data_IF_105237672819
#
_entry.id   IF_105237672819
#
_cell.length_a   1.000
_cell.length_b   1.000
_cell.length_c   1.000
_cell.angle_alpha   90.00
_cell.angle_beta   90.00
_cell.angle_gamma   90.00
#
_symmetry.space_group_name_H-M   'P 1'
#
loop_
_entity.id
_entity.type
_entity.pdbx_description
1 polymer ?
#
# COMPACT_ATOMS: atom_id res chain seq x y z
N UNK A 1 -2.83 -2.17 -17.49
CA UNK A 1 -1.18 -3.12 -17.12
C UNK A 1 -1.39 -3.93 -17.41
N UNK A 2 -0.67 -4.65 -18.28
CA UNK A 2 -0.32 -5.71 -18.57
C UNK A 2 0.34 -7.03 -17.70
N UNK A 3 -0.04 -7.83 -17.93
CA UNK A 3 -0.02 -9.49 -16.67
C UNK A 3 1.41 -9.67 -16.23
N UNK A 4 2.33 -8.93 -17.27
CA UNK A 4 3.75 -8.86 -16.97
C UNK A 4 4.56 -8.01 -15.61
N UNK A 5 3.79 -6.89 -15.87
CA UNK A 5 4.08 -5.55 -14.94
C UNK A 5 3.61 -6.17 -13.48
N UNK A 6 2.08 -6.55 -13.69
CA UNK A 6 1.68 -6.97 -12.81
C UNK A 6 1.83 -8.11 -11.50
N UNK A 7 2.81 -9.01 -12.44
CA UNK A 7 3.72 -10.40 -11.67
C UNK A 7 5.00 -9.32 -11.07
N UNK A 8 5.82 -8.53 -11.93
CA UNK A 8 6.69 -8.03 -11.08
C UNK A 8 6.38 -7.31 -10.32
N UNK A 9 5.13 -6.43 -10.06
CA UNK A 9 4.82 -5.59 -9.00
C UNK A 9 5.07 -6.36 -7.92
N UNK A 10 3.95 -7.55 -8.03
CA UNK A 10 3.89 -8.78 -6.85
C UNK A 10 4.77 -9.31 -6.06
N UNK A 11 6.11 -9.63 -7.35
CA UNK A 11 7.30 -10.11 -6.54
C UNK A 11 8.00 -8.96 -5.93
N UNK A 12 7.68 -7.86 -6.08
CA UNK A 12 8.86 -6.88 -5.49
C UNK A 12 7.96 -6.62 -3.97
N UNK A 13 6.72 -6.33 -3.78
CA UNK A 13 5.90 -6.27 -2.78
C UNK A 13 5.88 -7.38 -1.96
N UNK A 14 5.93 -8.69 -2.41
CA UNK A 14 6.17 -9.90 -1.38
C UNK A 14 7.86 -9.66 -1.31
N UNK A 15 8.91 -9.24 -1.70
CA UNK A 15 10.57 -9.26 -1.25
C UNK A 15 10.28 -7.91 -0.08
N UNK A 16 9.76 -6.89 -0.49
CA UNK A 16 9.70 -6.00 0.23
C UNK A 16 8.87 -5.86 1.72
N UNK A 17 7.66 -6.75 1.58
CA UNK A 17 7.40 -7.22 2.76
C UNK A 17 8.26 -8.10 3.82
N UNK A 18 9.03 -9.13 2.88
CA UNK A 18 9.80 -10.26 3.83
C UNK A 18 11.19 -8.95 4.55
N UNK A 19 11.84 -8.25 3.51
CA UNK A 19 12.85 -7.87 3.99
C UNK A 19 12.47 -6.46 5.07
N UNK A 20 11.10 -5.97 5.32
CA UNK A 20 10.72 -5.65 6.18
C UNK A 20 9.92 -6.45 7.63
N UNK A 21 10.30 -8.02 7.18
CA UNK A 21 9.71 -8.45 8.73
C UNK A 21 8.11 -8.83 8.68
N UNK A 22 7.66 -8.17 7.62
CA UNK A 22 5.98 -8.56 7.66
C UNK A 22 5.58 -9.87 6.74
N UNK A 23 4.66 -10.57 7.48
CA UNK A 23 3.53 -11.28 6.86
C UNK A 23 3.00 -10.57 5.68
N UNK A 24 2.54 -11.20 4.64
CA UNK A 24 2.08 -10.84 3.36
C UNK A 24 0.55 -11.34 3.56
N UNK A 25 0.00 -11.00 4.20
CA UNK A 25 -1.71 -11.54 4.43
C UNK A 25 -2.53 -11.74 2.77
N UNK A 26 -2.21 -10.95 2.51
CA UNK A 26 -3.05 -10.61 0.88
C UNK A 26 -2.84 -9.55 -0.34
N UNK A 27 -2.95 -9.90 -1.25
CA UNK A 27 -2.66 -9.11 -2.66
C UNK A 27 -3.95 -8.57 -3.06
N UNK A 28 -3.82 -7.85 -3.26
CA UNK A 28 -5.07 -6.99 -3.79
C UNK A 28 -4.89 -6.26 -5.25
N UNK A 29 -5.51 -6.79 -6.85
CA UNK A 29 -5.62 -6.08 -7.72
C UNK A 29 -6.37 -5.35 -7.96
N UNK A 30 -6.59 -4.28 -8.28
CA UNK A 30 -7.20 -2.98 -9.18
C UNK A 30 -7.52 -3.30 -10.45
N UNK A 31 -8.80 -3.67 -10.97
CA UNK A 31 -9.11 -3.45 -12.43
C UNK A 31 -9.77 -2.30 -12.68
N UNK A 32 -10.33 -1.70 -13.40
CA UNK A 32 -11.33 -0.59 -14.32
C UNK A 32 -12.55 -0.73 -13.54
N UNK A 33 -13.11 -1.98 -13.46
CA UNK A 33 -14.28 -2.20 -12.83
C UNK A 33 -14.26 -2.29 -11.22
N UNK A 34 -13.21 -2.28 -10.68
CA UNK A 34 -13.48 -2.27 -9.26
C UNK A 34 -13.94 -0.42 -9.00
N UNK A 35 -15.13 -1.17 -8.47
CA UNK A 35 -15.67 0.16 -7.58
C UNK A 35 -15.08 0.77 -6.27
N UNK A 36 -14.89 1.42 -6.21
CA UNK A 36 -14.51 2.64 -4.54
C UNK A 36 -13.64 1.40 -3.99
N UNK A 37 -12.37 1.36 -4.67
CA UNK A 37 -10.99 0.76 -3.93
C UNK A 37 -10.90 1.29 -2.63
N UNK A 38 -10.30 2.78 -2.29
CA UNK A 38 -10.11 3.30 -1.00
C UNK A 38 -11.24 2.45 0.18
N UNK A 39 -12.34 2.30 -0.05
CA UNK A 39 -13.05 1.73 0.47
C UNK A 39 -12.99 -0.25 1.06
N UNK A 40 -12.62 -0.16 -0.01
CA UNK A 40 -12.27 -1.67 -0.10
C UNK A 40 -11.17 -2.28 0.68
N UNK A 41 -10.21 -1.31 0.71
CA UNK A 41 -8.40 -1.20 1.04
C UNK A 41 -8.78 -0.99 2.67
N UNK A 42 -9.55 -0.32 3.24
CA UNK A 42 -10.02 -0.25 4.63
C UNK A 42 -10.64 -0.80 5.43
N UNK A 43 -11.84 -1.27 4.74
CA UNK A 43 -12.05 -2.43 4.98
C UNK A 43 -11.75 -4.07 5.22
N UNK A 44 -10.55 -4.09 4.26
CA UNK A 44 -9.72 -5.66 4.36
C UNK A 44 -9.02 -5.24 5.47
N UNK A 45 -8.12 -3.87 5.80
CA UNK A 45 -7.30 -3.46 7.01
C UNK A 45 -8.22 -3.54 7.78
N UNK A 46 -9.20 -3.24 8.19
CA UNK A 46 -9.47 -3.56 9.27
C UNK A 46 -10.25 -5.05 9.83
N UNK A 47 -10.62 -6.24 8.96
CA UNK A 47 -10.81 -7.21 8.53
C UNK A 47 -9.82 -8.50 9.21
N UNK A 48 -8.38 -7.72 8.52
CA UNK A 48 -7.15 -8.27 8.50
C UNK A 48 -6.53 -7.83 9.93
N UNK A 49 -6.45 -6.74 10.93
CA UNK A 49 -6.19 -6.28 11.51
C UNK A 49 -4.14 -5.96 10.37
N UNK A 50 -4.37 -5.69 9.47
CA UNK A 50 -3.23 -5.29 9.35
C UNK A 50 -2.73 -4.35 9.42
N UNK A 51 -1.22 -4.30 10.07
CA UNK A 51 -0.45 -3.23 10.30
C UNK A 51 -0.31 -1.88 9.30
N UNK A 52 0.13 -2.77 8.03
CA UNK A 52 0.66 -2.09 6.63
C UNK A 52 -0.07 -2.53 5.26
N UNK A 53 0.20 -1.55 4.75
CA UNK A 53 -0.17 -1.64 3.18
C UNK A 53 1.41 -1.17 2.67
N UNK A 54 1.84 -2.41 1.71
CA UNK A 54 2.93 -2.18 0.35
C UNK A 54 2.12 -2.25 -0.92
N UNK A 55 2.39 -1.09 -1.40
CA UNK A 55 1.79 -0.44 -3.05
C UNK A 55 3.13 -0.43 -3.80
N UNK A 56 2.96 -0.63 -5.63
CA UNK A 56 4.08 -0.54 -6.03
C UNK A 56 5.02 1.01 -6.03
N UNK A 57 3.60 2.06 -6.36
CA UNK A 57 3.73 3.33 -6.16
C UNK A 57 2.97 4.12 -5.55
N UNK A 58 2.53 5.55 -5.57
CA UNK A 58 1.71 6.45 -5.43
C UNK A 58 0.92 6.87 -6.53
N UNK A 59 1.46 6.42 -7.81
CA UNK A 59 0.70 6.64 -8.81
C UNK A 59 -1.14 5.92 -9.01
N UNK A 60 -0.77 4.53 -7.74
CA UNK A 60 -2.05 4.60 -7.79
C UNK A 60 -3.32 4.90 -6.86
N UNK A 61 -2.72 5.91 -6.25
CA UNK A 61 -3.47 6.87 -5.27
C UNK A 61 -3.69 8.12 -5.80
N UNK A 62 -3.24 8.09 -7.67
CA UNK A 62 -3.06 9.86 -8.09
C UNK A 62 -2.12 10.21 -7.29
N UNK A 63 -0.74 9.93 -6.99
CA UNK A 63 0.19 10.93 -6.60
C UNK A 63 -0.08 11.13 -5.21
N UNK A 64 -1.01 10.65 -4.21
CA UNK A 64 -1.26 11.32 -2.85
C UNK A 64 -2.00 10.69 -2.25
N UNK A 65 -1.13 10.39 -1.12
CA UNK A 65 -1.77 9.23 0.08
C UNK A 65 -2.84 9.66 0.42
N UNK A 66 -4.13 8.99 0.61
CA UNK A 66 -5.25 9.08 1.12
C UNK A 66 -5.18 9.48 2.42
N UNK A 67 -5.82 10.56 3.27
CA UNK A 67 -6.01 10.69 4.77
C UNK A 67 -6.21 9.70 5.15
N UNK A 68 -7.22 9.28 4.59
CA UNK A 68 -8.22 8.03 5.42
C UNK A 68 -7.40 7.00 5.69
N UNK A 69 -6.45 6.47 4.70
CA UNK A 69 -5.58 5.37 4.85
C UNK A 69 -4.48 5.76 5.94
N UNK A 70 -4.01 6.41 5.45
CA UNK A 70 -2.33 6.53 6.77
C UNK A 70 -2.92 6.64 8.38
N UNK A 71 -4.27 6.87 8.90
CA UNK A 71 -4.73 6.82 9.93
C UNK A 71 -5.09 5.22 10.77
N UNK A 72 -4.87 4.78 9.48
CA UNK A 72 -5.13 3.01 9.95
C UNK A 72 -4.54 1.79 9.95
N UNK A 73 -3.39 2.44 8.89
CA UNK A 73 -1.95 1.53 8.48
C UNK A 73 -1.06 2.57 8.23
N UNK A 74 0.35 1.55 8.08
CA UNK A 74 1.36 2.50 7.64
C UNK A 74 1.06 1.99 6.01
N UNK A 75 1.74 3.18 5.46
CA UNK A 75 1.28 3.12 3.75
C UNK A 75 3.03 2.90 3.12
N UNK A 76 3.83 1.44 2.46
CA UNK A 76 4.87 1.63 2.20
C UNK A 76 4.90 1.31 0.64
N UNK A 77 5.50 2.42 0.33
CA UNK A 77 5.43 2.46 -1.59
C UNK A 77 7.04 1.44 -2.05
N UNK A 78 7.07 0.84 -3.03
CA UNK A 78 8.51 -0.14 -3.70
C UNK A 78 8.93 0.88 -4.26
N UNK A 79 8.71 1.64 -4.66
CA UNK A 79 9.15 2.55 -5.67
C UNK A 79 8.50 4.00 -6.06
N UNK A 80 9.22 5.18 -5.85
CA UNK A 80 10.67 5.51 -4.45
C UNK A 80 9.76 4.40 -3.21
N UNK A 81 11.01 3.62 -2.40
CA UNK A 81 10.86 3.33 -1.12
C UNK A 81 10.16 4.04 -0.20
N UNK A 82 9.43 4.06 0.10
CA UNK A 82 9.39 5.34 1.72
C UNK A 82 8.33 4.60 2.44
N UNK A 83 8.12 5.50 3.78
CA UNK A 83 7.37 4.54 4.83
C UNK A 83 6.56 5.79 4.93
N UNK A 84 4.77 6.09 4.77
CA UNK A 84 4.41 6.75 5.48
C UNK A 84 3.73 6.13 6.59
N UNK A 85 3.87 6.53 7.69
CA UNK A 85 3.81 6.00 8.88
C UNK A 85 2.36 6.26 9.68
N UNK A 86 1.91 5.71 10.04
CA UNK A 86 0.54 6.23 10.64
C UNK A 86 0.42 7.40 12.02
N UNK A 87 1.62 6.86 12.58
CA UNK A 87 2.08 8.15 13.95
C UNK A 87 3.24 8.66 13.50
N UNK A 88 3.40 8.96 12.54
CA UNK A 88 4.58 10.09 11.73
C UNK A 88 3.78 11.39 12.18
N UNK A 89 4.34 12.20 13.32
CA UNK A 89 4.62 13.42 13.41
C UNK A 89 5.06 14.03 12.31
N UNK A 90 4.19 14.91 11.24
CA UNK A 90 4.78 15.18 10.22
C UNK A 90 6.02 15.72 10.36
N UNK A 91 6.72 15.25 9.12
CA UNK A 91 8.46 15.72 8.90
C UNK A 91 8.50 17.18 8.86
N UNK A 92 9.06 17.79 10.13
CA UNK A 92 9.78 19.01 10.47
C UNK A 92 9.80 19.43 8.77
N UNK A 93 9.66 20.20 7.84
CA UNK A 93 10.02 21.19 6.88
C UNK A 93 10.97 21.59 7.35
N UNK A 94 12.70 21.26 6.80
CA UNK A 94 14.10 21.66 7.40
C UNK A 94 14.22 22.64 5.82
#
# INVERSE_FOLDING_TARGET
MSGAQQQWDEAQIQHLARRLGYALCKTLVFGPETDRPILRVRTLLSRLEADAIIIPSLAHFGGHIPDDLVQVADIITVSPENTYARWAIPPVEQ
#
